data_IF_748703500288
#
_entry.id   IF_748703500288
#
_cell.length_a   1.000
_cell.length_b   1.000
_cell.length_c   1.000
_cell.angle_alpha   90.00
_cell.angle_beta   90.00
_cell.angle_gamma   90.00
#
_symmetry.space_group_name_H-M   'P 1'
#
loop_
_entity.id
_entity.type
_entity.pdbx_description
1 polymer ?
#
# COMPACT_ATOMS: atom_id res chain seq x y z
N UNK A 1 7.69 -4.10 25.90
CA UNK A 1 7.83 -2.71 25.45
C UNK A 1 8.08 -1.85 27.18
N UNK A 2 8.61 -1.61 27.95
CA UNK A 2 8.68 -0.67 29.00
C UNK A 2 7.53 0.10 29.52
N UNK A 3 6.96 -0.33 30.48
CA UNK A 3 4.97 0.23 30.88
C UNK A 3 5.27 1.84 31.44
N UNK A 4 7.04 2.20 31.87
CA UNK A 4 7.09 3.24 32.69
C UNK A 4 7.59 4.73 31.42
N UNK A 5 8.54 4.05 30.56
CA UNK A 5 9.16 5.06 29.74
C UNK A 5 10.17 5.80 29.99
N UNK A 6 11.44 6.24 29.03
CA UNK A 6 11.93 7.56 29.33
C UNK A 6 11.07 8.61 29.23
N UNK A 7 9.88 8.95 28.41
CA UNK A 7 8.88 10.02 28.35
C UNK A 7 9.83 10.68 26.69
N UNK A 8 10.75 10.47 25.99
CA UNK A 8 11.32 10.99 24.65
C UNK A 8 10.84 10.51 23.85
N UNK A 9 9.64 11.30 22.99
CA UNK A 9 9.00 11.03 21.93
C UNK A 9 10.18 10.66 20.53
N UNK A 10 11.50 11.13 20.64
CA UNK A 10 11.86 10.43 19.78
C UNK A 10 13.07 8.52 20.24
N UNK A 11 12.38 8.17 21.14
CA UNK A 11 13.10 6.79 21.44
C UNK A 11 11.64 5.97 21.30
N UNK A 12 11.65 4.81 21.08
CA UNK A 12 11.22 3.89 21.20
C UNK A 12 10.94 2.65 22.94
N UNK A 13 9.86 2.83 23.85
CA UNK A 13 9.91 2.42 24.40
C UNK A 13 9.60 0.67 24.54
N UNK A 14 9.35 0.20 23.24
CA UNK A 14 9.38 -0.85 22.24
C UNK A 14 10.91 -1.33 22.14
N UNK A 15 11.10 -2.98 21.63
CA UNK A 15 12.61 -3.53 21.45
C UNK A 15 11.79 -5.16 21.42
N UNK A 16 12.40 -5.39 19.85
CA UNK A 16 11.63 -6.76 19.29
C UNK A 16 12.68 -7.67 19.72
N UNK A 17 12.31 -8.65 20.32
CA UNK A 17 12.93 -9.59 20.71
C UNK A 17 13.25 -11.16 19.70
N UNK A 18 13.99 -11.01 19.38
CA UNK A 18 14.81 -12.24 17.93
C UNK A 18 14.79 -13.75 18.67
N UNK A 19 13.89 -15.07 18.70
CA UNK A 19 14.17 -16.20 19.28
C UNK A 19 13.94 -17.18 18.59
N UNK A 20 14.56 -16.90 17.52
CA UNK A 20 14.57 -18.48 16.55
C UNK A 20 13.87 -19.44 16.47
N UNK A 21 12.40 -19.26 17.14
CA UNK A 21 11.53 -19.89 17.59
C UNK A 21 10.25 -19.21 18.82
N UNK A 22 9.19 -19.99 18.20
CA UNK A 22 7.96 -19.09 19.34
C UNK A 22 8.65 -19.01 20.37
N UNK A 23 8.35 -17.61 21.17
CA UNK A 23 8.33 -17.74 22.53
C UNK A 23 7.58 -18.35 23.85
N UNK A 24 7.98 -18.54 25.00
CA UNK A 24 7.08 -18.89 25.82
C UNK A 24 6.33 -17.68 26.38
N UNK A 25 6.62 -16.93 26.44
CA UNK A 25 6.13 -15.93 27.17
C UNK A 25 4.77 -15.71 27.05
N UNK A 26 3.69 -15.36 27.83
CA UNK A 26 2.79 -14.83 27.65
C UNK A 26 2.03 -13.39 27.42
N UNK A 27 1.16 -12.81 26.59
CA UNK A 27 1.00 -11.47 26.29
C UNK A 27 0.50 -11.00 28.32
N UNK A 28 1.03 -9.95 28.66
CA UNK A 28 1.21 -9.44 30.06
C UNK A 28 2.37 -9.73 30.87
N UNK A 29 3.08 -10.84 30.44
CA UNK A 29 4.33 -11.09 31.51
C UNK A 29 5.09 -10.07 30.93
N UNK A 30 5.83 -9.53 32.48
CA UNK A 30 6.87 -9.02 32.69
C UNK A 30 8.17 -9.93 32.87
N UNK A 31 9.15 -9.40 31.74
CA UNK A 31 10.14 -10.30 31.78
C UNK A 31 11.48 -9.74 31.79
N UNK A 32 13.02 -10.08 32.30
CA UNK A 32 13.76 -10.07 31.85
C UNK A 32 14.61 -10.70 30.86
N UNK A 33 14.74 -9.87 29.88
CA UNK A 33 15.49 -10.08 28.45
C UNK A 33 16.86 -9.92 28.82
N UNK A 34 17.73 -10.63 28.29
CA UNK A 34 19.35 -10.08 28.00
C UNK A 34 19.81 -11.20 26.89
N UNK A 35 20.68 -10.66 26.26
CA UNK A 35 21.09 -10.67 25.03
C UNK A 35 22.01 -9.48 24.54
N UNK A 36 22.39 -9.47 22.89
CA UNK A 36 22.91 -8.87 22.07
C UNK A 36 21.99 -8.02 21.39
N UNK A 37 22.36 -6.41 21.72
CA UNK A 37 21.56 -5.21 21.00
C UNK A 37 22.50 -5.02 19.53
N UNK A 38 21.58 -5.53 18.56
CA UNK A 38 22.22 -5.45 16.62
C UNK A 38 20.88 -4.98 15.98
N UNK A 39 21.60 -4.02 15.22
CA UNK A 39 20.67 -4.11 14.01
C UNK A 39 20.22 -4.77 12.68
N UNK A 40 19.15 -5.00 12.72
CA UNK A 40 18.85 -6.29 11.31
C UNK A 40 17.86 -5.58 10.15
N UNK A 41 18.85 -5.62 9.07
CA UNK A 41 18.12 -5.08 7.78
C UNK A 41 16.57 -6.31 7.83
N UNK A 42 15.62 -6.40 7.71
CA UNK A 42 14.57 -7.44 6.83
C UNK A 42 14.96 -7.71 5.42
N UNK A 43 14.53 -8.37 5.01
CA UNK A 43 14.15 -9.09 3.56
C UNK A 43 15.72 -8.90 2.66
N UNK A 44 15.86 -8.65 1.45
CA UNK A 44 17.15 -8.77 -0.01
C UNK A 44 17.61 -7.60 0.47
N UNK A 45 19.27 -7.97 1.09
CA UNK A 45 20.26 -6.37 1.68
C UNK A 45 20.27 -5.23 0.62
N UNK A 46 19.78 -5.76 -0.83
CA UNK A 46 20.08 -4.14 -1.72
C UNK A 46 18.59 -3.73 -1.92
N UNK A 47 17.66 -4.32 -1.19
CA UNK A 47 16.23 -4.07 -1.70
C UNK A 47 15.76 -2.23 -0.94
N UNK A 48 16.93 -1.43 -0.28
CA UNK A 48 16.45 -0.58 0.34
C UNK A 48 16.20 0.12 1.88
N UNK A 49 15.72 -1.38 2.29
CA UNK A 49 14.84 -1.34 3.56
C UNK A 49 15.60 -1.36 4.55
N UNK A 50 15.16 -0.37 5.78
CA UNK A 50 15.44 0.23 7.08
C UNK A 50 15.99 -0.68 7.77
N UNK A 51 16.99 -1.10 8.85
CA UNK A 51 17.36 -1.98 10.42
C UNK A 51 16.30 -1.81 10.76
N UNK A 52 15.80 -2.28 11.73
CA UNK A 52 15.29 -2.83 12.89
C UNK A 52 16.03 -3.22 14.21
N UNK A 53 16.07 -2.13 15.45
CA UNK A 53 16.73 -2.93 16.39
C UNK A 53 16.08 -3.74 17.27
N UNK A 54 17.23 -5.05 17.26
CA UNK A 54 16.94 -5.83 18.41
C UNK A 54 17.84 -6.27 19.06
N UNK A 55 17.13 -7.63 20.03
CA UNK A 55 18.19 -8.10 20.99
C UNK A 55 18.17 -9.61 20.62
N UNK A 56 19.25 -9.89 19.72
CA UNK A 56 19.35 -10.77 19.20
C UNK A 56 20.21 -12.22 20.62
N UNK A 57 20.43 -13.34 20.43
CA UNK A 57 20.52 -14.14 21.07
C UNK A 57 20.13 -14.38 22.62
N UNK A 58 18.76 -14.36 22.73
CA UNK A 58 18.38 -13.60 24.22
C UNK A 58 17.84 -14.76 24.86
N UNK A 59 18.39 -14.22 26.35
CA UNK A 59 17.80 -15.35 27.71
C UNK A 59 16.70 -14.44 28.02
N UNK A 60 15.80 -15.19 28.57
CA UNK A 60 14.51 -14.20 28.81
C UNK A 60 13.91 -15.30 30.18
N UNK A 61 13.32 -14.08 30.85
CA UNK A 61 13.30 -14.59 32.24
C UNK A 61 12.16 -13.92 33.10
N UNK A 62 10.65 -14.84 33.23
CA UNK A 62 9.03 -14.30 33.75
C UNK A 62 9.75 -13.66 35.08
N UNK A 63 9.76 -12.82 35.49
CA UNK A 63 9.27 -12.07 36.95
C UNK A 63 8.18 -12.13 37.33
N UNK A 64 7.12 -11.69 36.96
CA UNK A 64 5.56 -11.69 37.33
C UNK A 64 4.98 -12.40 35.87
N UNK A 65 3.83 -13.29 36.72
CA UNK A 65 3.15 -13.66 35.32
C UNK A 65 2.05 -12.30 34.69
N UNK A 66 1.34 -13.28 33.60
CA UNK A 66 0.28 -12.15 32.75
C UNK A 66 -0.66 -11.68 33.42
N UNK A 67 -0.56 -11.70 34.68
CA UNK A 67 -1.85 -10.60 35.47
C UNK A 67 -1.56 -9.03 35.37
N UNK A 68 -0.40 -8.79 35.05
CA UNK A 68 0.22 -7.49 34.54
C UNK A 68 0.05 -6.70 34.02
N UNK A 69 -0.68 -5.55 34.40
CA UNK A 69 -1.56 -4.55 32.87
C UNK A 69 -0.35 -4.49 32.15
N UNK A 70 -1.24 -4.35 30.76
CA UNK A 70 -0.53 -4.33 28.98
C UNK A 70 0.14 -2.33 29.37
N UNK A 71 0.66 -2.06 28.97
CA UNK A 71 1.07 -0.43 28.30
C UNK A 71 -0.15 0.07 28.05
N UNK A 72 -0.47 1.30 28.18
CA UNK A 72 -1.48 1.96 27.36
C UNK A 72 -1.12 1.63 25.92
N UNK A 73 -1.71 1.89 25.14
CA UNK A 73 -1.31 1.56 23.58
C UNK A 73 -0.94 3.48 23.21
N UNK A 74 -0.21 3.72 22.91
CA UNK A 74 0.38 5.05 21.78
C UNK A 74 -1.03 5.21 20.62
N UNK A 75 -1.53 6.36 20.84
CA UNK A 75 -2.48 6.92 20.17
C UNK A 75 -1.61 7.64 19.09
N UNK A 76 -1.55 7.00 17.50
CA UNK A 76 -1.31 7.76 16.47
C UNK A 76 -2.87 8.58 16.29
N UNK A 77 -2.19 9.57 15.70
CA UNK A 77 -3.11 11.03 15.23
C UNK A 77 -3.16 11.45 16.22
N UNK A 78 -4.71 12.75 16.00
CA UNK A 78 -4.94 13.79 16.64
C UNK A 78 -5.13 14.02 18.28
N UNK A 79 -5.00 12.69 18.60
CA UNK A 79 -5.52 12.26 20.03
C UNK A 79 -4.22 11.79 21.17
N UNK A 80 -2.77 11.81 20.37
CA UNK A 80 -2.06 11.44 20.46
C UNK A 80 -0.80 11.95 19.59
N UNK A 81 0.15 11.20 19.39
CA UNK A 81 0.93 11.36 18.50
C UNK A 81 0.61 11.80 17.05
N UNK A 82 0.68 12.48 16.12
CA UNK A 82 0.27 13.19 14.94
C UNK A 82 1.50 12.95 13.87
N UNK A 83 1.66 12.27 13.14
CA UNK A 83 2.39 11.90 11.75
C UNK A 83 2.62 13.43 11.32
N UNK A 84 3.82 13.48 10.72
CA UNK A 84 4.09 14.72 9.93
C UNK A 84 3.18 13.93 8.01
N UNK A 85 2.68 14.73 7.50
CA UNK A 85 2.11 14.61 6.22
C UNK A 85 2.24 15.27 5.01
N UNK A 86 3.66 15.15 5.10
CA UNK A 86 4.56 15.46 3.90
C UNK A 86 5.79 15.25 3.61
N UNK A 87 6.49 14.97 4.72
CA UNK A 87 8.02 14.65 4.55
C UNK A 87 8.27 13.44 4.75
N UNK A 88 9.15 12.79 3.97
CA UNK A 88 9.63 10.90 4.39
C UNK A 88 10.64 11.12 5.40
N UNK A 89 11.38 12.33 4.69
CA UNK A 89 13.01 12.26 5.31
C UNK A 89 13.46 13.67 4.55
N UNK A 90 14.10 14.86 5.33
CA UNK A 90 14.46 15.75 4.28
C UNK A 90 16.04 16.17 4.51
N UNK A 91 16.33 15.18 5.28
CA UNK A 91 18.25 15.89 5.93
C UNK A 91 18.75 14.65 5.61
N UNK A 92 18.67 13.31 5.39
CA UNK A 92 19.22 12.18 4.67
C UNK A 92 20.58 12.73 4.11
N UNK A 93 21.68 11.99 4.71
CA UNK A 93 22.85 12.54 4.63
C UNK A 93 23.51 11.59 3.33
N UNK A 94 23.72 11.83 2.44
CA UNK A 94 23.74 11.18 1.18
C UNK A 94 22.44 10.20 0.35
N UNK A 95 21.38 10.83 1.10
CA UNK A 95 20.11 9.77 0.67
C UNK A 95 20.06 9.18 1.41
N UNK A 96 20.99 8.41 2.47
CA UNK A 96 20.46 7.54 3.64
C UNK A 96 20.16 8.06 4.90
N UNK A 97 18.60 7.77 5.49
CA UNK A 97 18.42 8.25 6.78
C UNK A 97 19.40 7.33 7.70
N UNK A 98 19.68 6.22 7.68
CA UNK A 98 20.43 5.50 9.07
C UNK A 98 22.01 5.69 8.79
N UNK A 99 22.40 6.91 8.07
CA UNK A 99 23.40 7.62 8.77
C UNK A 99 23.74 8.44 9.71
N UNK A 100 24.59 8.35 10.52
CA UNK A 100 25.02 8.69 11.80
C UNK A 100 25.06 10.77 11.56
N UNK A 101 25.06 11.19 10.66
CA UNK A 101 24.82 12.66 10.43
C UNK A 101 23.65 13.26 9.83
N UNK A 102 22.90 12.53 9.70
CA UNK A 102 21.68 12.28 10.19
C UNK A 102 20.60 12.75 10.77
N UNK A 103 20.17 13.62 11.36
CA UNK A 103 19.53 13.88 12.22
C UNK A 103 17.98 13.41 12.40
N UNK A 104 17.99 12.93 13.78
CA UNK A 104 16.83 11.99 13.93
C UNK A 104 15.38 13.21 14.68
N UNK A 105 14.59 13.55 13.68
CA UNK A 105 13.19 14.51 13.92
C UNK A 105 11.90 13.70 13.67
N UNK A 106 11.30 13.06 14.64
CA UNK A 106 9.88 12.63 14.57
C UNK A 106 8.89 13.49 14.45
N UNK A 107 9.17 14.48 14.50
CA UNK A 107 8.11 15.98 14.49
C UNK A 107 7.88 16.44 12.71
N UNK A 108 9.15 16.56 12.11
CA UNK A 108 9.20 16.51 10.75
C UNK A 108 9.28 15.62 9.78
N UNK A 109 9.81 14.40 10.17
CA UNK A 109 9.88 13.40 9.19
C UNK A 109 9.70 12.02 9.17
N UNK A 110 8.48 11.50 8.84
CA UNK A 110 7.70 10.41 8.88
C UNK A 110 8.33 9.35 8.64
N UNK A 111 9.47 8.90 8.40
CA UNK A 111 10.39 7.88 9.04
C UNK A 111 10.47 7.98 10.45
N UNK A 112 11.20 8.77 10.83
CA UNK A 112 11.92 9.14 12.25
C UNK A 112 10.25 8.68 12.94
N UNK A 113 9.00 9.46 12.72
CA UNK A 113 8.21 9.22 13.74
C UNK A 113 7.82 8.39 13.59
N UNK A 114 7.72 7.00 12.56
CA UNK A 114 7.26 5.55 12.99
C UNK A 114 8.51 4.58 13.73
N UNK A 115 9.89 4.96 13.21
CA UNK A 115 10.83 4.66 14.19
C UNK A 115 10.71 5.12 15.50
N UNK A 116 10.50 6.21 16.03
CA UNK A 116 10.53 5.96 17.28
C UNK A 116 9.39 5.56 18.08
N UNK A 117 8.49 4.59 17.18
CA UNK A 117 6.92 3.84 18.14
C UNK A 117 7.44 2.23 17.46
N UNK A 118 8.87 1.67 17.18
CA UNK A 118 9.51 0.81 16.43
C UNK A 118 8.95 -0.35 17.71
N UNK A 119 7.82 -1.62 17.76
CA UNK A 119 8.26 -2.54 18.51
C UNK A 119 7.26 -2.10 19.95
N UNK A 120 6.36 -1.12 19.52
CA UNK A 120 5.82 -0.05 20.72
C UNK A 120 4.45 -0.84 20.62
N UNK A 121 3.34 -1.09 21.26
CA UNK A 121 1.81 -1.44 21.09
C UNK A 121 1.18 0.10 21.18
N UNK A 122 0.44 -0.13 19.66
CA UNK A 122 0.07 1.52 19.04
C UNK A 122 -1.32 1.19 18.97
N UNK A 123 -2.40 2.74 18.77
CA UNK A 123 -3.55 2.46 18.36
C UNK A 123 -3.93 3.49 17.24
N UNK A 124 -5.24 3.21 16.40
CA UNK A 124 -5.00 4.10 15.41
C UNK A 124 -6.59 3.89 15.30
N UNK A 125 -6.98 5.34 15.90
CA UNK A 125 -8.82 5.59 16.58
C UNK A 125 -9.39 5.96 14.53
N UNK A 126 -10.16 5.47 14.80
CA UNK A 126 -11.37 6.36 13.99
C UNK A 126 -10.84 5.72 12.29
N UNK A 127 -10.16 4.69 12.34
CA UNK A 127 -9.37 4.81 10.85
C UNK A 127 -10.17 4.65 9.56
N UNK A 128 -9.71 5.04 8.60
CA UNK A 128 -10.43 5.02 7.20
C UNK A 128 -8.98 4.16 5.98
N UNK A 129 -9.53 3.12 5.42
CA UNK A 129 -8.69 3.05 4.50
C UNK A 129 -8.70 3.56 3.05
N UNK A 130 -7.17 3.91 2.51
CA UNK A 130 -7.15 4.57 1.33
C UNK A 130 -6.75 4.07 0.07
N UNK A 131 -6.80 2.63 0.32
CA UNK A 131 -6.44 1.24 -0.52
C UNK A 131 -7.43 0.09 -0.10
N UNK A 132 -7.84 -0.65 -1.29
CA UNK A 132 -8.08 -1.95 -1.33
C UNK A 132 -7.05 -2.79 -0.52
N UNK A 133 -7.41 -3.53 0.23
CA UNK A 133 -6.36 -4.70 0.85
C UNK A 133 -6.22 -5.70 -0.27
N UNK A 134 -4.01 -5.60 0.17
CA UNK A 134 -3.45 -6.15 -0.95
C UNK A 134 -3.22 -7.72 -1.29
N UNK A 135 -2.67 -8.39 -1.44
CA UNK A 135 -2.92 -9.77 -1.55
C UNK A 135 -2.23 -10.48 -0.44
N UNK A 136 -1.93 -10.00 0.27
CA UNK A 136 -1.26 -10.49 1.29
C UNK A 136 -2.36 -10.00 2.93
N UNK A 137 -3.37 -9.39 2.54
CA UNK A 137 -4.14 -9.12 3.12
C UNK A 137 -4.02 -7.58 3.87
N UNK A 138 -2.95 -7.04 3.86
CA UNK A 138 -2.43 -5.91 4.33
C UNK A 138 -3.88 -4.35 3.82
N UNK A 139 -3.38 -4.02 4.33
CA UNK A 139 -4.27 -2.14 4.01
C UNK A 139 -3.83 -1.03 4.73
N UNK A 140 -3.51 0.03 3.83
CA UNK A 140 -3.34 1.42 4.44
C UNK A 140 -4.28 2.48 4.97
N UNK A 141 -3.82 2.87 5.79
CA UNK A 141 -5.39 3.82 6.51
C UNK A 141 -4.84 4.98 6.80
N UNK A 142 -5.50 5.96 6.98
CA UNK A 142 -5.21 7.20 8.07
C UNK A 142 -5.66 6.94 9.52
N UNK A 143 -5.64 7.44 10.00
CA UNK A 143 -6.38 8.32 11.79
C UNK A 143 -6.81 8.87 11.33
N UNK A 144 -7.95 8.81 12.20
CA UNK A 144 -9.19 10.00 12.22
C UNK A 144 -9.88 10.40 11.25
N UNK A 145 -10.73 9.34 10.65
CA UNK A 145 -11.39 9.78 8.96
C UNK A 145 -10.04 10.56 8.48
N UNK A 146 -9.21 10.33 8.36
CA UNK A 146 -8.14 11.34 7.46
C UNK A 146 -8.50 12.62 7.82
N UNK A 147 -8.60 13.57 8.89
CA UNK A 147 -8.88 14.52 9.03
C UNK A 147 -7.50 15.11 9.12
N UNK A 148 -6.64 14.61 8.99
CA UNK A 148 -4.86 15.79 9.46
C UNK A 148 -4.51 15.69 8.11
N UNK A 149 -5.12 14.96 7.13
CA UNK A 149 -4.54 13.66 5.38
C UNK A 149 -4.65 15.20 4.54
N UNK A 150 -3.44 15.60 3.95
CA UNK A 150 -3.35 16.76 3.09
C UNK A 150 -4.12 16.91 1.90
N UNK A 151 -3.93 16.00 0.74
CA UNK A 151 -5.25 16.03 -0.12
C UNK A 151 -5.40 14.43 -0.49
N UNK A 152 -7.09 14.49 -0.16
CA UNK A 152 -7.03 13.34 -0.98
C UNK A 152 -8.08 13.67 -1.88
N UNK A 153 -7.80 12.22 -2.69
CA UNK A 153 -9.39 11.76 -3.98
C UNK A 153 -10.63 11.99 -3.28
N UNK A 154 -11.57 12.25 -4.55
CA UNK A 154 -12.86 12.04 -4.06
C UNK A 154 -13.30 10.56 -3.85
N UNK A 155 -12.27 9.37 -4.10
CA UNK A 155 -12.62 8.22 -3.79
C UNK A 155 -11.78 8.09 -2.41
N UNK A 156 -11.42 8.53 -1.28
CA UNK A 156 -11.09 8.34 -0.46
C UNK A 156 -8.92 8.07 -0.61
N UNK A 157 -8.68 8.45 -1.80
CA UNK A 157 -7.80 7.60 -1.53
C UNK A 157 -6.53 8.83 -1.37
N UNK A 158 -5.41 9.14 -0.94
CA UNK A 158 -3.90 9.78 -0.79
C UNK A 158 -3.12 10.47 -2.42
N UNK A 159 -3.12 11.83 -2.68
CA UNK A 159 -3.07 12.43 -3.47
C UNK A 159 -1.31 12.95 -3.36
N UNK A 160 -0.33 11.65 -3.92
CA UNK A 160 1.10 12.36 -3.77
C UNK A 160 1.55 13.16 -5.46
N UNK A 161 2.36 14.31 -4.09
CA UNK A 161 2.62 15.92 -4.99
C UNK A 161 4.55 15.92 -4.67
N UNK A 162 4.94 16.51 -5.43
CA UNK A 162 6.27 16.88 -5.46
C UNK A 162 7.03 16.63 -3.84
N UNK A 163 6.13 18.09 -3.48
CA UNK A 163 6.58 18.06 -2.07
C UNK A 163 5.83 17.31 -0.96
N UNK A 164 4.80 16.34 -1.42
CA UNK A 164 4.31 15.57 -0.02
C UNK A 164 3.90 14.27 -0.62
N UNK A 165 5.07 13.28 -0.04
CA UNK A 165 4.86 11.72 -0.06
C UNK A 165 4.19 11.30 0.80
N UNK A 166 2.96 11.87 1.68
CA UNK A 166 2.05 11.12 2.43
C UNK A 166 2.64 10.10 3.33
N UNK A 167 3.36 10.76 4.30
CA UNK A 167 3.94 10.07 5.57
C UNK A 167 3.11 9.54 6.54
N UNK A 168 1.70 10.27 6.46
CA UNK A 168 0.97 9.60 7.45
C UNK A 168 0.16 8.57 7.43
N UNK A 169 -0.02 8.01 5.96
CA UNK A 169 -0.68 6.59 5.82
C UNK A 169 0.47 5.70 7.07
N UNK A 170 -0.35 4.66 7.26
CA UNK A 170 0.01 3.49 8.17
C UNK A 170 -0.99 2.28 7.66
N UNK A 171 0.85 1.10 7.17
CA UNK A 171 -0.27 0.02 6.70
C UNK A 171 -0.69 -0.84 8.03
N UNK A 172 -1.71 -1.76 7.99
CA UNK A 172 -2.26 -2.39 8.73
C UNK A 172 -2.02 -3.52 8.24
N UNK A 173 -1.48 -5.09 9.18
CA UNK A 173 -0.82 -6.20 8.80
C UNK A 173 -1.83 -6.92 9.90
N UNK A 174 -2.26 -8.55 9.71
CA UNK A 174 -2.96 -8.85 10.29
C UNK A 174 -2.26 -10.15 10.32
N UNK A 175 -1.16 -10.25 10.13
CA UNK A 175 -0.22 -11.90 10.80
C UNK A 175 0.27 -12.31 11.56
N UNK A 176 -0.20 -11.64 13.40
CA UNK A 176 -0.68 -11.74 14.40
C UNK A 176 -1.57 -12.28 14.71
N UNK A 177 -3.02 -12.02 13.52
CA UNK A 177 -4.32 -12.82 14.10
C UNK A 177 -4.83 -13.81 12.90
N UNK A 178 -3.80 -13.70 11.64
CA UNK A 178 -4.34 -14.39 10.53
C UNK A 178 -6.13 -14.52 9.94
N UNK A 179 -6.56 -13.14 10.08
CA UNK A 179 -7.85 -12.57 9.95
C UNK A 179 -7.75 -11.29 9.21
N UNK A 180 -7.29 -11.12 8.02
CA UNK A 180 -7.36 -10.11 6.91
C UNK A 180 -9.07 -9.93 6.28
N UNK A 181 -9.66 -8.86 6.92
CA UNK A 181 -10.43 -8.73 5.92
C UNK A 181 -10.24 -8.00 4.67
N UNK A 182 -11.00 -8.42 3.81
CA UNK A 182 -11.33 -8.07 2.43
C UNK A 182 -11.81 -6.43 2.49
N UNK A 183 -10.96 -5.31 2.01
CA UNK A 183 -10.71 -4.10 2.17
C UNK A 183 -10.60 -3.22 1.19
N UNK A 184 -12.06 -2.07 1.63
CA UNK A 184 -11.63 -0.99 -0.25
C UNK A 184 -11.80 0.02 0.18
N UNK A 185 -11.23 1.61 -0.27
CA UNK A 185 -11.09 2.79 0.02
C UNK A 185 -12.38 3.19 0.39
N UNK A 186 -12.23 3.83 1.47
CA UNK A 186 -13.04 4.71 2.44
C UNK A 186 -14.04 3.71 3.16
N UNK A 187 -13.80 2.37 3.53
CA UNK A 187 -14.28 1.32 4.19
C UNK A 187 -13.51 2.15 5.86
N UNK A 188 -14.14 1.59 6.80
CA UNK A 188 -13.47 2.46 8.35
C UNK A 188 -13.65 1.33 9.48
N UNK A 189 -12.63 1.20 10.42
CA UNK A 189 -12.60 1.03 11.39
C UNK A 189 -12.44 1.71 12.77
N UNK A 190 -13.36 1.36 13.76
CA UNK A 190 -13.69 1.99 15.08
C UNK A 190 -12.34 1.94 15.54
N UNK A 191 -11.49 0.70 16.10
CA UNK A 191 -10.07 1.44 16.49
C UNK A 191 -9.36 0.09 15.80
N UNK A 192 -8.13 0.71 15.94
CA UNK A 192 -7.39 -0.80 15.15
C UNK A 192 -5.72 -0.52 15.77
N UNK A 193 -5.46 -1.93 16.98
CA UNK A 193 -4.53 -1.91 17.72
C UNK A 193 -3.81 -3.08 17.37
N UNK A 194 -2.27 -2.67 17.65
CA UNK A 194 -1.12 -3.86 16.94
C UNK A 194 0.15 -3.48 17.25
N UNK A 195 0.69 -3.72 17.75
CA UNK A 195 2.45 -3.49 17.74
C UNK A 195 3.35 -3.10 16.22
N UNK A 196 3.81 -1.63 16.56
CA UNK A 196 4.62 -1.49 15.40
C UNK A 196 5.48 -2.32 15.13
N UNK A 197 5.52 -2.86 13.87
CA UNK A 197 6.89 -3.04 13.23
C UNK A 197 7.25 -2.62 11.48
N UNK A 198 7.73 -3.34 11.49
CA UNK A 198 8.75 -2.27 9.81
C UNK A 198 9.28 -3.75 8.85
N UNK A 199 8.58 -4.37 7.96
CA UNK A 199 8.80 -4.84 7.11
C UNK A 199 8.63 -5.07 5.62
N UNK A 200 9.41 -5.11 5.01
CA UNK A 200 9.24 -4.96 3.32
C UNK A 200 8.97 -3.65 2.98
N UNK A 201 10.14 -2.86 3.31
CA UNK A 201 10.05 -1.41 2.83
C UNK A 201 9.13 -0.28 3.63
N UNK A 202 8.30 -0.93 4.66
CA UNK A 202 6.88 -0.06 5.29
C UNK A 202 6.96 -0.16 6.77
N UNK A 203 6.32 1.00 7.66
CA UNK A 203 6.08 0.23 8.95
C UNK A 203 4.83 -0.24 8.98
N UNK A 204 4.39 -0.99 9.62
CA UNK A 204 2.69 -1.73 9.77
C UNK A 204 2.85 -1.71 10.96
N UNK A 205 1.50 -1.81 11.47
CA UNK A 205 0.70 -1.87 12.48
C UNK A 205 0.38 -3.65 12.67
N UNK A 206 1.11 -4.56 13.40
CA UNK A 206 0.60 -5.74 13.63
C UNK A 206 -0.29 -6.02 14.38
N UNK A 207 -1.17 -6.29 14.20
CA UNK A 207 -2.93 -6.32 14.82
C UNK A 207 -2.84 -7.56 15.67
N UNK A 208 -3.28 -7.06 16.82
CA UNK A 208 -3.47 -8.02 18.42
C UNK A 208 -5.29 -8.98 18.26
N UNK A 209 -5.67 -8.21 17.58
CA UNK A 209 -6.80 -8.42 17.39
C UNK A 209 -7.71 -8.53 16.15
N UNK A 210 -9.04 -9.12 15.68
CA UNK A 210 -9.21 -9.35 14.17
C UNK A 210 -10.18 -7.88 14.23
N UNK A 211 -9.66 -7.55 12.65
CA UNK A 211 -10.02 -6.45 12.45
C UNK A 211 -12.21 -6.39 12.55
N UNK A 212 -12.34 -5.34 12.37
CA UNK A 212 -14.55 -5.02 11.90
C UNK A 212 -13.82 -3.97 11.11
N UNK A 213 -14.51 -4.41 9.92
CA UNK A 213 -14.80 -3.45 8.73
C UNK A 213 -16.05 -2.75 9.06
N UNK A 214 -16.52 -1.27 8.79
CA UNK A 214 -17.52 -0.77 8.62
C UNK A 214 -17.31 -0.49 7.12
N UNK A 215 -18.29 -0.75 5.86
CA UNK A 215 -18.25 -0.65 4.35
C UNK A 215 -18.32 0.96 4.41
N UNK A 216 -17.48 1.48 3.55
CA UNK A 216 -17.78 2.84 3.10
C UNK A 216 -18.49 3.36 2.13
N UNK A 217 -18.90 2.68 1.31
CA UNK A 217 -20.19 2.49 0.72
C UNK A 217 -19.71 2.53 -1.00
N UNK A 218 -18.42 2.93 -0.85
CA UNK A 218 -17.64 2.86 -2.82
C UNK A 218 -18.49 2.03 -3.67
N UNK A 219 -18.71 2.45 -4.73
CA UNK A 219 -19.31 1.56 -5.52
C UNK A 219 -18.87 2.08 -6.92
N UNK A 220 -18.06 1.04 -7.92
CA UNK A 220 -17.73 1.67 -9.21
C UNK A 220 -18.62 2.60 -10.18
N UNK A 221 -18.14 3.90 -10.46
CA UNK A 221 -18.42 4.50 -11.74
C UNK A 221 -18.82 3.92 -12.90
N UNK A 222 -19.82 4.44 -13.59
CA UNK A 222 -20.43 4.32 -14.66
C UNK A 222 -21.06 5.62 -15.64
N UNK A 223 -20.33 5.86 -16.86
CA UNK A 223 -20.16 6.89 -17.51
C UNK A 223 -21.68 6.85 -17.78
N UNK A 224 -21.97 8.63 -17.62
CA UNK A 224 -23.19 8.63 -18.85
C UNK A 224 -23.12 8.80 -20.07
N UNK A 225 -21.90 9.14 -20.92
CA UNK A 225 -21.58 9.30 -22.24
C UNK A 225 -22.43 7.64 -22.71
N UNK A 226 -22.66 7.80 -24.22
CA UNK A 226 -23.37 7.12 -25.01
C UNK A 226 -22.84 6.84 -25.88
N UNK A 227 -22.15 5.96 -26.74
CA UNK A 227 -22.06 5.76 -28.68
C UNK A 227 -23.35 6.61 -29.22
N UNK A 228 -23.04 7.17 -30.35
CA UNK A 228 -24.31 7.39 -31.36
C UNK A 228 -23.52 8.24 -32.40
N UNK A 229 -24.49 8.25 -33.47
CA UNK A 229 -23.91 8.43 -34.59
C UNK A 229 -23.44 9.67 -35.33
N UNK A 230 -23.62 10.57 -34.11
CA UNK A 230 -23.59 12.07 -34.26
C UNK A 230 -22.64 12.10 -32.97
N UNK A 231 -21.23 11.53 -32.60
CA UNK A 231 -20.87 11.93 -31.49
C UNK A 231 -19.64 10.39 -30.75
N UNK A 232 -18.70 10.89 -31.06
CA UNK A 232 -17.56 10.09 -30.49
C UNK A 232 -16.95 9.87 -29.33
N UNK A 233 -17.55 8.36 -28.49
CA UNK A 233 -17.05 8.30 -27.18
C UNK A 233 -15.40 7.98 -26.82
N UNK A 234 -14.20 8.96 -26.53
CA UNK A 234 -13.02 8.05 -26.07
C UNK A 234 -12.58 7.69 -24.81
N UNK A 235 -12.18 6.44 -24.31
CA UNK A 235 -11.65 6.54 -23.00
C UNK A 235 -10.07 6.10 -23.26
N UNK A 236 -9.58 6.42 -21.99
CA UNK A 236 -8.22 6.12 -21.79
C UNK A 236 -8.16 5.24 -20.64
N UNK A 237 -7.49 3.84 -20.50
CA UNK A 237 -7.87 3.05 -19.50
C UNK A 237 -6.12 2.57 -18.95
N UNK A 238 -5.45 2.62 -17.82
CA UNK A 238 -4.50 2.04 -17.19
C UNK A 238 -5.27 0.75 -16.86
N UNK A 239 -4.27 -0.60 -17.64
CA UNK A 239 -4.89 -1.63 -17.11
C UNK A 239 -3.79 -2.50 -16.31
N UNK A 240 -2.74 -1.79 -15.83
CA UNK A 240 -2.30 -2.04 -14.43
C UNK A 240 -1.61 -3.58 -15.20
N UNK A 241 0.04 -3.43 -15.38
CA UNK A 241 0.70 -4.67 -16.36
C UNK A 241 -0.39 -5.89 -17.02
N UNK A 242 -1.17 -5.22 -17.86
CA UNK A 242 -1.85 -6.38 -17.99
C UNK A 242 -0.93 -7.74 -19.24
N UNK A 243 -1.03 -9.06 -18.98
CA UNK A 243 -0.44 -9.55 -19.98
C UNK A 243 -1.64 -10.81 -20.44
N UNK A 244 -1.16 -12.14 -21.32
CA UNK A 244 -2.11 -13.00 -21.60
C UNK A 244 -2.39 -14.13 -20.86
N UNK A 245 -1.41 -13.85 -19.25
CA UNK A 245 -2.06 -14.68 -18.71
C UNK A 245 -2.65 -14.80 -17.47
N UNK A 246 -3.19 -13.19 -17.35
CA UNK A 246 -3.65 -12.20 -16.39
C UNK A 246 -5.16 -12.74 -16.62
N UNK A 247 -5.99 -14.25 -16.85
CA UNK A 247 -7.02 -14.21 -17.20
C UNK A 247 -8.70 -13.51 -16.37
N UNK A 248 -8.43 -13.74 -14.69
CA UNK A 248 -9.13 -12.85 -14.16
C UNK A 248 -9.07 -11.31 -14.27
N UNK A 249 -8.05 -10.87 -14.48
CA UNK A 249 -7.95 -9.35 -14.80
C UNK A 249 -8.65 -8.92 -15.87
N UNK A 250 -8.07 -9.99 -17.08
CA UNK A 250 -8.97 -9.75 -18.50
C UNK A 250 -10.20 -9.64 -18.59
N UNK A 251 -10.70 -10.51 -17.43
CA UNK A 251 -12.24 -10.49 -17.72
C UNK A 251 -13.17 -9.48 -16.90
N UNK A 252 -12.00 -9.06 -15.48
CA UNK A 252 -13.04 -7.68 -14.89
C UNK A 252 -12.72 -6.73 -15.69
N UNK A 253 -11.43 -6.06 -16.70
CA UNK A 253 -11.46 -4.78 -17.26
C UNK A 253 -11.73 -5.05 -18.26
N UNK A 254 -12.69 -6.36 -19.04
CA UNK A 254 -13.67 -6.30 -20.03
C UNK A 254 -15.16 -6.19 -19.55
N UNK A 255 -15.54 -6.85 -17.86
CA UNK A 255 -16.64 -6.15 -17.84
C UNK A 255 -16.51 -4.55 -17.25
N UNK A 256 -15.51 -3.78 -17.02
CA UNK A 256 -15.52 -2.72 -16.78
C UNK A 256 -16.20 -1.99 -18.36
N UNK A 257 -14.96 -2.08 -19.01
CA UNK A 257 -14.88 -1.81 -20.91
C UNK A 257 -16.70 -1.54 -21.08
N UNK A 258 -16.94 -2.85 -21.08
CA UNK A 258 -18.43 -3.38 -21.46
C UNK A 258 -19.82 -2.47 -20.54
N UNK A 259 -19.71 -2.52 -18.95
CA UNK A 259 -20.66 -2.14 -18.43
C UNK A 259 -20.59 -0.95 -18.18
N UNK A 260 -18.94 -0.30 -17.13
CA UNK A 260 -18.90 0.70 -16.71
C UNK A 260 -18.35 1.89 -17.92
N UNK A 261 -17.69 1.56 -18.91
CA UNK A 261 -17.45 2.78 -19.53
C UNK A 261 -18.08 2.60 -20.70
N UNK A 262 -19.48 1.57 -21.45
CA UNK A 262 -20.11 1.52 -21.66
C UNK A 262 -19.37 1.61 -23.28
N UNK A 263 -18.35 0.70 -23.19
CA UNK A 263 -18.23 0.26 -24.81
C UNK A 263 -17.67 1.86 -25.70
N UNK A 264 -16.73 2.26 -25.30
CA UNK A 264 -16.16 3.39 -25.87
C UNK A 264 -15.87 3.28 -27.23
N UNK A 265 -16.27 4.33 -28.09
CA UNK A 265 -15.88 4.13 -29.45
C UNK A 265 -14.33 4.08 -30.16
N UNK A 266 -13.54 4.69 -28.82
CA UNK A 266 -11.78 5.19 -29.04
C UNK A 266 -11.73 4.65 -27.39
N UNK A 267 -10.65 3.02 -27.63
CA UNK A 267 -10.19 3.14 -26.20
C UNK A 267 -8.72 2.79 -26.27
N UNK A 268 -8.03 3.91 -25.49
CA UNK A 268 -6.28 4.56 -25.60
C UNK A 268 -6.52 3.32 -24.15
N UNK A 269 -4.85 2.37 -24.26
CA UNK A 269 -4.82 1.73 -23.19
C UNK A 269 -3.28 2.30 -22.52
N UNK A 270 -3.38 1.75 -21.25
CA UNK A 270 -1.96 1.68 -21.12
C UNK A 270 -1.64 0.93 -20.28
N UNK A 271 -0.30 0.70 -19.68
CA UNK A 271 0.38 -0.48 -19.18
C UNK A 271 -0.18 -2.18 -19.71
N UNK A 272 0.23 -2.28 -21.02
CA UNK A 272 -0.01 -3.31 -21.45
C UNK A 272 1.47 -3.82 -21.61
N UNK A 273 1.31 -5.39 -21.35
CA UNK A 273 2.94 -5.93 -21.23
C UNK A 273 2.94 -7.11 -22.67
N UNK A 274 3.97 -7.04 -23.20
CA UNK A 274 4.13 -7.90 -24.03
C UNK A 274 3.76 -9.66 -23.48
N UNK A 275 3.49 -10.35 -25.12
CA UNK A 275 2.89 -11.78 -24.87
C UNK A 275 3.53 -12.65 -23.79
N UNK A 276 5.24 -12.34 -23.42
CA UNK A 276 5.54 -13.23 -22.36
C UNK A 276 5.62 -12.20 -20.76
N UNK A 277 4.52 -10.88 -20.45
CA UNK A 277 4.69 -10.88 -19.26
C UNK A 277 5.71 -10.05 -19.32
N UNK A 278 5.89 -10.11 -17.69
CA UNK A 278 7.17 -9.55 -16.96
C UNK A 278 8.49 -9.85 -17.19
N UNK A 279 8.85 -11.08 -18.26
CA UNK A 279 9.94 -11.68 -18.73
C UNK A 279 10.98 -10.65 -19.70
N UNK A 280 11.81 -10.43 -19.14
CA UNK A 280 12.78 -9.53 -20.16
C UNK A 280 13.54 -10.81 -20.78
N UNK A 281 13.09 -11.27 -22.13
CA UNK A 281 13.61 -12.15 -23.02
C UNK A 281 14.04 -11.46 -24.40
N UNK A 282 13.79 -9.98 -24.88
CA UNK A 282 14.06 -9.13 -25.83
C UNK A 282 12.63 -9.60 -26.52
N UNK A 283 11.54 -9.85 -26.60
CA UNK A 283 10.00 -10.00 -27.06
C UNK A 283 9.42 -8.47 -26.69
N UNK A 284 8.84 -7.97 -27.26
CA UNK A 284 8.33 -6.59 -27.58
C UNK A 284 7.11 -6.70 -28.37
N UNK A 285 6.26 -7.82 -28.40
CA UNK A 285 5.04 -7.65 -29.52
C UNK A 285 4.13 -7.92 -28.19
N UNK A 286 2.98 -7.89 -28.30
CA UNK A 286 1.83 -7.68 -27.27
C UNK A 286 0.49 -7.91 -28.23
N UNK A 287 0.94 -8.71 -29.21
CA UNK A 287 -0.32 -9.08 -29.99
C UNK A 287 -1.40 -10.36 -29.00
N UNK A 288 -0.67 -11.16 -28.41
CA UNK A 288 -1.83 -12.02 -27.23
C UNK A 288 -2.14 -11.58 -26.49
N UNK A 289 -2.09 -10.22 -25.59
CA UNK A 289 -2.62 -9.79 -24.65
C UNK A 289 -3.34 -9.18 -25.33
N UNK A 290 -3.50 -8.29 -26.12
CA UNK A 290 -4.39 -7.44 -27.30
C UNK A 290 -5.62 -8.45 -27.28
N UNK A 291 -5.66 -9.57 -27.90
CA UNK A 291 -5.98 -10.68 -28.51
C UNK A 291 -7.22 -11.29 -27.65
N UNK A 292 -6.45 -11.38 -26.39
CA UNK A 292 -7.46 -11.89 -25.26
C UNK A 292 -8.26 -11.31 -24.65
N UNK A 293 -7.78 -10.31 -24.61
CA UNK A 293 -8.85 -8.79 -23.88
C UNK A 293 -10.05 -8.71 -25.24
N UNK A 294 -9.18 -7.90 -26.37
CA UNK A 294 -10.82 -8.56 -27.32
C UNK A 294 -12.07 -9.35 -27.25
N UNK A 295 -11.27 -11.01 -27.46
CA UNK A 295 -12.23 -12.11 -27.29
C UNK A 295 -12.90 -11.68 -26.02
N UNK A 296 -12.39 -11.36 -24.83
CA UNK A 296 -12.84 -11.13 -23.59
C UNK A 296 -13.97 -10.44 -23.74
N UNK A 297 -14.21 -8.56 -24.20
CA UNK A 297 -14.80 -8.02 -24.48
C UNK A 297 -16.04 -8.39 -25.99
N UNK A 298 -15.64 -8.91 -26.63
CA UNK A 298 -16.24 -9.68 -27.93
C UNK A 298 -17.45 -10.49 -27.34
N UNK A 299 -17.31 -11.33 -26.15
CA UNK A 299 -18.06 -12.29 -25.37
C UNK A 299 -19.44 -11.48 -24.58
N UNK A 300 -19.09 -10.23 -24.54
CA UNK A 300 -20.18 -9.69 -23.49
C UNK A 300 -20.63 -8.75 -24.26
N UNK A 301 -20.28 -8.51 -25.29
CA UNK A 301 -21.36 -6.96 -26.51
C UNK A 301 -22.60 -7.83 -26.85
N UNK A 302 -23.32 -7.39 -26.83
CA UNK A 302 -24.74 -7.55 -27.82
C UNK A 302 -24.90 -7.26 -29.00
N UNK A 303 -23.68 -6.26 -29.19
CA UNK A 303 -24.09 -5.65 -30.84
C UNK A 303 -22.31 -6.62 -31.33
N UNK A 304 -22.42 -6.65 -33.14
CA UNK A 304 -21.33 -6.94 -33.98
C UNK A 304 -20.44 -5.66 -33.89
N UNK A 305 -19.08 -5.93 -32.98
CA UNK A 305 -18.06 -5.12 -33.23
C UNK A 305 -17.07 -5.33 -34.37
N UNK A 306 -16.55 -4.16 -34.79
CA UNK A 306 -14.99 -4.68 -35.25
C UNK A 306 -14.14 -4.21 -34.28
N UNK A 307 -13.09 -4.79 -34.39
CA UNK A 307 -11.63 -4.34 -33.21
C UNK A 307 -10.57 -4.19 -34.28
N UNK A 308 -10.24 -3.09 -34.15
CA UNK A 308 -9.18 -2.41 -35.20
C UNK A 308 -8.16 -1.80 -33.86
N UNK A 309 -6.62 -2.46 -34.37
CA UNK A 309 -5.48 -2.53 -33.71
C UNK A 309 -4.46 -1.00 -34.12
N UNK A 310 -5.35 0.39 -33.98
CA UNK A 310 -4.42 1.10 -34.63
C UNK A 310 -2.83 1.54 -33.87
N UNK A 311 -1.95 1.62 -34.59
CA UNK A 311 -0.82 2.21 -33.98
C UNK A 311 -0.56 3.43 -33.74
N UNK A 312 -1.09 4.26 -32.97
CA UNK A 312 -0.82 5.90 -32.52
C UNK A 312 0.34 6.39 -32.08
N UNK A 313 1.54 7.58 -32.89
CA UNK A 313 2.69 7.79 -32.04
C UNK A 313 2.66 8.80 -31.12
N UNK A 314 2.66 8.76 -29.85
CA UNK A 314 2.90 9.99 -29.53
C UNK A 314 3.89 10.34 -28.87
N UNK A 315 4.59 11.90 -29.43
CA UNK A 315 5.89 11.82 -29.32
C UNK A 315 5.97 12.64 -27.68
N UNK A 316 6.49 11.88 -27.05
CA UNK A 316 6.82 12.92 -25.62
C UNK A 316 7.74 13.98 -25.67
N UNK A 317 7.50 14.82 -25.89
CA UNK A 317 8.98 16.36 -26.04
C UNK A 317 8.82 16.10 -24.66
N UNK A 318 10.03 15.25 -24.03
CA UNK A 318 11.05 16.25 -23.00
C UNK A 318 12.04 14.60 -22.91
N UNK A 319 13.21 15.36 -22.59
CA UNK A 319 14.51 14.52 -22.12
C UNK A 319 14.43 13.48 -21.55
N UNK A 320 14.38 12.07 -21.86
CA UNK A 320 15.86 10.87 -21.45
C UNK A 320 14.64 9.89 -22.10
N UNK A 321 15.76 8.94 -23.20
CA UNK A 321 14.94 8.21 -23.57
C UNK A 321 13.67 8.50 -24.38
N UNK A 322 13.59 8.09 -25.91
CA UNK A 322 12.29 7.49 -26.05
C UNK A 322 11.67 5.95 -26.19
N UNK A 323 10.93 5.89 -24.67
CA UNK A 323 10.06 4.79 -24.74
C UNK A 323 8.68 5.02 -25.95
N UNK A 324 8.84 4.48 -26.49
CA UNK A 324 7.86 4.09 -27.55
C UNK A 324 6.89 2.93 -27.13
N UNK A 325 6.24 3.79 -26.23
CA UNK A 325 4.94 3.07 -25.93
C UNK A 325 3.68 3.26 -27.33
N UNK A 326 2.94 2.46 -27.64
CA UNK A 326 2.44 2.49 -28.64
C UNK A 326 1.33 2.63 -27.70
N UNK A 327 0.51 3.40 -28.33
CA UNK A 327 -1.11 4.16 -28.05
C UNK A 327 -1.80 3.59 -28.78
N UNK A 328 -2.49 2.02 -28.66
CA UNK A 328 -2.87 1.77 -29.61
C UNK A 328 -4.78 1.91 -29.20
N UNK A 329 -5.40 2.31 -30.45
CA UNK A 329 -6.66 2.99 -30.46
C UNK A 329 -7.90 1.73 -30.62
N UNK A 330 -8.59 1.24 -30.05
CA UNK A 330 -9.96 0.27 -30.68
C UNK A 330 -11.02 1.13 -31.26
N UNK A 331 -11.24 0.92 -32.26
CA UNK A 331 -12.29 2.19 -32.52
C UNK A 331 -13.25 0.96 -32.90
N UNK A 332 -14.40 1.19 -32.03
CA UNK A 332 -15.91 0.39 -31.78
C UNK A 332 -16.89 0.83 -33.30
N UNK A 333 -16.57 0.61 -34.74
CA UNK A 333 -17.76 0.73 -35.64
C UNK A 333 -18.79 -0.15 -35.23
N UNK A 334 -20.29 0.59 -35.33
CA UNK A 334 -21.66 -0.21 -35.21
C UNK A 334 -22.22 1.06 -36.04
#
# INVERSE_FOLDING_TARGET
QDPIGDGDDATSEGVFVFTDAAPTVQVGDVALVRGTVREFRPGEPDGGNLTITQIADPTVRVLFNSDFFLPRPTLIGSEGRQPPTEIIDNDAVEGNAENPETVFDPDEDGLDFYESLEGMLVQVDDAVAIAPSNRFGEVYVLPNNGENATIRTPRGGLVRRENDFNPERIQIDTSLTDAAPAVNAGDRFDSITGVLDYSFGNFEVLTTSPLSVTPGGLSPETTSLTPGDNQLTVASYNVLALSPDDEEQIEAIAQQIVNHLRSPDILGLQEIEDNNGEVDDGTVDASETYTALIDAIALRVVRAMSFEICRLWIVKTDFRAPISAPVFCLTLNG
#
